data_IF_364963333756
#
_entry.id   IF_364963333756
#
_cell.length_a   1.000
_cell.length_b   1.000
_cell.length_c   1.000
_cell.angle_alpha   90.00
_cell.angle_beta   90.00
_cell.angle_gamma   90.00
#
_symmetry.space_group_name_H-M   'P 1'
#
loop_
_entity.id
_entity.type
_entity.pdbx_description
1 polymer ?
#
# COMPACT_ATOMS: atom_id res chain seq x y z
N UNK A 1 10.83 -9.63 3.71
CA UNK A 1 11.58 -8.58 3.62
C UNK A 1 10.80 -7.06 3.55
N UNK A 2 10.99 -6.33 4.50
CA UNK A 2 10.49 -5.03 5.23
C UNK A 2 10.75 -3.99 3.34
N UNK A 3 9.63 -3.39 3.49
CA UNK A 3 9.61 -2.40 2.18
C UNK A 3 10.12 -1.10 2.84
N UNK A 4 10.46 -0.62 1.81
CA UNK A 4 11.36 0.93 2.20
C UNK A 4 10.00 1.74 2.25
N UNK A 5 9.65 1.94 3.86
CA UNK A 5 8.68 3.15 4.02
C UNK A 5 8.92 4.17 3.17
N UNK A 6 8.10 4.57 2.37
CA UNK A 6 8.11 5.83 1.03
C UNK A 6 7.67 6.99 2.56
N UNK A 7 8.53 7.51 3.00
CA UNK A 7 8.56 9.17 4.01
C UNK A 7 8.49 9.84 2.73
N UNK A 8 7.69 10.59 2.85
CA UNK A 8 7.65 11.88 1.80
C UNK A 8 8.96 12.39 2.54
N UNK A 9 10.29 12.68 1.09
CA UNK A 9 11.58 13.25 1.98
C UNK A 9 11.08 14.91 1.99
N UNK A 10 10.99 15.27 2.90
CA UNK A 10 10.79 16.78 3.23
C UNK A 10 12.40 17.20 2.98
N UNK A 11 12.83 17.67 1.66
CA UNK A 11 13.64 19.27 1.80
C UNK A 11 13.85 20.26 2.43
N UNK A 12 14.68 20.75 3.79
CA UNK A 12 14.39 21.79 4.53
C UNK A 12 15.68 22.97 3.39
N UNK A 13 15.18 23.78 3.12
CA UNK A 13 15.82 24.65 2.46
C UNK A 13 16.16 25.73 3.70
N UNK A 14 16.92 26.24 4.85
CA UNK A 14 17.11 27.28 5.71
C UNK A 14 17.70 28.34 4.56
N UNK A 15 17.14 29.74 4.80
CA UNK A 15 16.95 30.74 4.54
C UNK A 15 17.51 31.60 5.99
N UNK A 16 17.85 32.76 5.86
CA UNK A 16 18.32 33.94 6.79
C UNK A 16 16.96 34.00 7.62
N UNK A 17 16.11 33.99 7.20
CA UNK A 17 14.87 34.34 7.81
C UNK A 17 13.49 33.34 8.00
N UNK A 18 13.63 32.28 7.25
CA UNK A 18 12.90 31.05 7.71
C UNK A 18 13.28 29.95 6.79
N UNK A 19 12.90 28.80 7.50
CA UNK A 19 12.87 27.87 6.70
C UNK A 19 12.12 27.31 5.03
N UNK A 20 12.08 27.07 4.79
CA UNK A 20 11.32 26.96 3.52
C UNK A 20 11.18 25.19 3.44
N UNK A 21 10.08 24.75 3.14
CA UNK A 21 9.81 23.54 3.45
C UNK A 21 9.27 22.96 1.69
N UNK A 22 10.29 22.20 0.96
CA UNK A 22 9.65 21.71 -0.26
C UNK A 22 9.79 20.08 0.41
N UNK A 23 8.02 19.26 -0.58
CA UNK A 23 8.37 18.16 -0.43
C UNK A 23 9.24 17.70 -2.26
N UNK A 24 9.92 16.43 -1.74
CA UNK A 24 10.45 16.38 -3.03
C UNK A 24 9.53 14.97 -3.21
N UNK A 25 9.13 14.24 -4.23
CA UNK A 25 7.95 13.50 -4.64
C UNK A 25 8.70 12.37 -5.43
N UNK A 26 10.31 12.38 -4.59
CA UNK A 26 11.20 10.96 -5.63
C UNK A 26 10.10 9.56 -6.08
N UNK A 27 9.53 9.41 -7.20
CA UNK A 27 9.18 8.58 -7.62
C UNK A 27 9.66 7.12 -7.68
N UNK A 28 9.54 6.29 -6.63
CA UNK A 28 9.96 4.99 -6.17
C UNK A 28 10.15 4.07 -7.58
N UNK A 29 11.78 3.63 -7.54
CA UNK A 29 12.63 2.41 -8.49
C UNK A 29 11.15 1.57 -9.20
N UNK A 30 10.42 1.62 -8.28
CA UNK A 30 9.58 0.32 -9.57
C UNK A 30 8.05 0.43 -9.27
N UNK A 31 7.27 0.40 -10.46
CA UNK A 31 6.13 0.25 -10.59
C UNK A 31 5.49 -0.69 -9.72
N UNK A 32 4.27 -0.26 -8.94
CA UNK A 32 3.42 -1.51 -7.97
C UNK A 32 1.80 -1.60 -9.00
N UNK A 33 1.41 -3.05 -9.02
CA UNK A 33 0.04 -3.20 -9.08
C UNK A 33 -0.29 -3.36 -8.12
N UNK A 34 -1.65 -2.96 -8.51
CA UNK A 34 -2.65 -2.81 -7.16
C UNK A 34 -3.90 -3.53 -7.59
N UNK A 35 -3.93 -4.72 -7.19
CA UNK A 35 -5.22 -5.66 -7.35
C UNK A 35 -6.11 -5.24 -6.32
N UNK A 36 -7.34 -4.93 -6.96
CA UNK A 36 -8.11 -4.26 -5.77
C UNK A 36 -9.37 -5.15 -6.75
N UNK A 37 -10.07 -5.89 -5.39
CA UNK A 37 -11.14 -6.77 -5.16
C UNK A 37 -11.64 -6.12 -3.78
N UNK A 38 -12.12 -5.29 -3.69
CA UNK A 38 -13.06 -4.77 -2.31
C UNK A 38 -14.44 -4.51 -2.94
N UNK A 39 -15.49 -4.84 -2.04
CA UNK A 39 -16.95 -5.23 -2.40
C UNK A 39 -17.50 -3.58 -1.64
N UNK A 40 -16.64 -2.93 -1.14
CA UNK A 40 -17.53 -1.26 -0.52
C UNK A 40 -17.05 -0.38 -1.56
N UNK A 41 -18.13 0.25 -2.65
CA UNK A 41 -17.91 0.71 -3.29
C UNK A 41 -17.09 2.20 -2.81
N UNK A 42 -17.51 2.81 -1.87
CA UNK A 42 -16.91 4.26 -0.94
C UNK A 42 -15.86 4.24 -1.31
N UNK A 43 -14.79 2.36 -0.39
CA UNK A 43 -13.57 2.27 0.00
C UNK A 43 -12.50 2.49 -1.49
N UNK A 44 -13.84 1.78 -2.41
CA UNK A 44 -12.63 1.43 -3.79
C UNK A 44 -12.54 2.58 -4.40
N UNK A 45 -13.63 3.59 -4.60
CA UNK A 45 -13.47 4.92 -4.92
C UNK A 45 -12.09 5.23 -4.43
N UNK A 46 -12.39 5.37 -3.23
CA UNK A 46 -11.63 6.54 -2.72
C UNK A 46 -9.72 5.81 -2.70
N UNK A 47 -9.63 4.30 -3.00
CA UNK A 47 -8.51 3.78 -3.39
C UNK A 47 -8.13 3.99 -4.96
N UNK A 48 -8.70 4.00 -5.47
CA UNK A 48 -9.05 4.54 -7.35
C UNK A 48 -8.54 5.72 -7.63
N UNK A 49 -8.84 7.09 -6.85
CA UNK A 49 -8.50 8.22 -6.35
C UNK A 49 -7.47 8.47 -6.29
N UNK A 50 -6.92 7.80 -5.09
CA UNK A 50 -5.71 7.83 -4.60
C UNK A 50 -4.51 7.21 -5.58
N UNK A 51 -4.93 5.95 -6.34
CA UNK A 51 -3.71 5.54 -7.31
C UNK A 51 -3.86 6.57 -8.37
N UNK A 52 -5.03 6.55 -9.37
CA UNK A 52 -4.96 7.79 -10.29
C UNK A 52 -4.29 8.58 -9.83
N UNK A 53 -3.83 9.39 -8.47
CA UNK A 53 -2.92 10.55 -8.49
C UNK A 53 -1.29 10.22 -8.16
N UNK A 54 -0.89 9.04 -8.04
CA UNK A 54 0.20 8.50 -8.07
C UNK A 54 0.36 7.68 -9.40
N UNK A 55 1.48 8.18 -9.93
CA UNK A 55 1.63 7.21 -11.48
C UNK A 55 2.79 6.85 -11.56
N UNK A 56 3.21 5.84 -10.11
CA UNK A 56 4.15 4.27 -9.96
C UNK A 56 2.92 3.76 -9.63
N UNK A 57 1.99 3.67 -9.57
CA UNK A 57 0.83 2.77 -9.08
C UNK A 57 -0.26 2.28 -10.05
N UNK A 58 -0.41 0.97 -10.65
CA UNK A 58 -1.70 0.84 -11.47
C UNK A 58 -2.50 0.29 -11.06
N UNK A 59 -4.03 0.45 -10.99
CA UNK A 59 -4.81 -0.93 -10.77
C UNK A 59 -4.86 -1.78 -12.20
N UNK A 60 -4.80 -3.12 -11.70
CA UNK A 60 -4.71 -3.80 -12.92
C UNK A 60 -4.75 -5.98 -12.24
N UNK A 61 -5.78 -6.61 -13.52
CA UNK A 61 -5.47 -7.91 -12.48
C UNK A 61 -4.43 -8.25 -13.24
N UNK A 62 -3.94 -7.79 -13.88
CA UNK A 62 -2.69 -8.79 -14.36
C UNK A 62 -1.33 -9.29 -13.83
N UNK A 63 -1.32 -9.97 -13.40
CA UNK A 63 -0.13 -10.98 -12.91
C UNK A 63 0.81 -10.83 -13.61
N UNK A 64 1.12 -10.36 -15.26
CA UNK A 64 1.89 -10.75 -16.07
C UNK A 64 3.39 -9.69 -16.26
N UNK A 65 3.38 -9.02 -15.33
CA UNK A 65 4.31 -8.19 -15.64
C UNK A 65 5.54 -7.86 -14.38
N UNK A 66 6.76 -8.07 -14.55
CA UNK A 66 7.76 -7.64 -13.44
C UNK A 66 7.42 -6.91 -12.07
N UNK A 67 6.12 -6.63 -12.74
CA UNK A 67 6.01 -5.16 -11.26
C UNK A 67 5.52 -5.63 -10.01
N UNK A 68 5.57 -5.10 -8.45
CA UNK A 68 5.49 -5.56 -7.51
C UNK A 68 3.93 -5.58 -7.59
N UNK A 69 3.60 -6.64 -7.16
CA UNK A 69 1.64 -6.41 -6.67
C UNK A 69 1.69 -6.51 -5.45
N UNK A 70 0.26 -5.79 -5.43
CA UNK A 70 -0.05 -5.34 -3.90
C UNK A 70 -1.65 -5.67 -3.80
N UNK A 71 -2.34 -6.62 -2.93
CA UNK A 71 -3.50 -7.00 -2.93
C UNK A 71 -4.24 -6.48 -2.10
N UNK A 72 -5.18 -5.27 -2.67
CA UNK A 72 -6.00 -4.85 -1.65
C UNK A 72 -7.60 -4.91 -2.10
N UNK A 73 -7.72 -6.33 -1.25
CA UNK A 73 -9.15 -6.98 -1.30
C UNK A 73 -10.00 -6.87 -0.13
N UNK A 74 -10.67 -7.67 0.40
CA UNK A 74 -11.73 -7.75 1.53
C UNK A 74 -10.81 -9.47 1.89
N UNK A 75 -11.05 -9.04 3.05
CA UNK A 75 -9.93 -10.41 3.52
C UNK A 75 -9.97 -12.06 3.13
N UNK A 76 -11.62 -12.41 2.92
CA UNK A 76 -11.78 -13.57 2.49
C UNK A 76 -11.40 -13.72 1.02
N UNK A 77 -10.82 -13.20 0.18
CA UNK A 77 -10.54 -12.98 -1.23
C UNK A 77 -9.14 -12.64 -1.41
N UNK A 78 -8.33 -12.78 -0.34
CA UNK A 78 -6.52 -12.32 -0.86
C UNK A 78 -6.35 -13.91 -0.55
N UNK A 79 -5.65 -14.22 -1.94
CA UNK A 79 -4.73 -15.23 -1.93
C UNK A 79 -3.50 -15.10 -1.02
N UNK A 80 -3.47 -15.92 0.03
CA UNK A 80 -2.67 -15.89 1.06
C UNK A 80 -1.01 -16.79 0.85
N UNK A 81 -1.41 -17.08 -0.15
CA UNK A 81 0.08 -18.31 -0.63
C UNK A 81 0.64 -17.41 -1.17
N UNK A 82 0.50 -16.75 -2.33
CA UNK A 82 1.79 -16.00 -2.69
C UNK A 82 2.48 -14.85 -1.96
N UNK A 83 0.99 -14.25 -0.97
CA UNK A 83 1.89 -13.67 0.27
C UNK A 83 2.34 -13.89 1.43
N UNK A 84 2.53 -15.13 1.73
CA UNK A 84 3.44 -15.99 2.41
C UNK A 84 4.64 -16.32 1.76
N UNK A 85 4.63 -16.84 0.54
CA UNK A 85 5.66 -16.75 -0.31
C UNK A 85 7.01 -15.46 0.06
N UNK A 86 6.07 -14.65 -0.10
CA UNK A 86 7.03 -13.16 -0.11
C UNK A 86 6.67 -12.87 -1.49
N UNK A 87 6.06 -13.07 -2.00
CA UNK A 87 5.51 -12.94 -4.05
C UNK A 87 5.34 -11.56 -3.97
N UNK A 88 3.91 -11.45 -2.92
CA UNK A 88 3.15 -10.28 -3.34
C UNK A 88 2.60 -9.82 -2.10
N UNK A 89 2.83 -7.94 -1.58
CA UNK A 89 1.85 -7.36 -0.52
C UNK A 89 0.38 -7.68 0.07
N UNK A 90 -0.18 -7.57 0.51
CA UNK A 90 -1.43 -7.67 1.17
C UNK A 90 -1.97 -6.51 1.74
N UNK A 91 -3.08 -6.16 1.79
CA UNK A 91 -4.12 -5.13 2.79
C UNK A 91 -4.21 -5.50 3.97
N UNK A 92 -4.16 -6.89 4.47
CA UNK A 92 -4.30 -7.06 5.63
C UNK A 92 -3.27 -8.27 5.88
N UNK A 93 -3.23 -8.99 7.49
CA UNK A 93 -2.33 -9.82 8.30
C UNK A 93 -3.17 -11.05 8.49
N UNK A 94 -2.50 -12.53 8.10
CA UNK A 94 -3.18 -13.54 7.85
C UNK A 94 -3.39 -14.16 9.61
N UNK A 95 -2.32 -14.01 10.60
CA UNK A 95 -2.79 -13.94 11.69
C UNK A 95 -3.25 -12.81 12.29
N UNK A 96 -4.59 -12.13 12.42
CA UNK A 96 -4.71 -11.21 12.92
C UNK A 96 -5.40 -11.22 14.61
N UNK A 97 -6.28 -12.93 15.09
CA UNK A 97 -7.25 -13.11 15.51
C UNK A 97 -6.89 -12.54 17.33
N UNK A 98 -5.74 -12.38 17.68
CA UNK A 98 -4.78 -11.70 19.11
C UNK A 98 -6.14 -10.61 18.72
N UNK A 99 -5.25 -9.53 18.06
CA UNK A 99 -6.00 -8.25 17.93
C UNK A 99 -6.81 -8.00 17.61
N UNK A 100 -7.64 -8.66 16.76
CA UNK A 100 -8.79 -8.42 16.06
C UNK A 100 -10.58 -8.77 17.00
N UNK A 101 -10.44 -9.69 18.01
CA UNK A 101 -10.89 -10.47 18.60
C UNK A 101 -11.28 -9.75 20.29
N UNK A 102 -12.56 -9.22 20.70
CA UNK A 102 -12.50 -8.91 22.34
C UNK A 102 -12.03 -9.56 23.05
N UNK A 103 -12.34 -10.89 23.04
CA UNK A 103 -12.18 -11.82 23.68
C UNK A 103 -10.42 -11.85 24.06
N UNK A 104 -9.62 -12.47 22.81
CA UNK A 104 -8.56 -12.44 22.57
C UNK A 104 -7.90 -11.38 23.20
N UNK A 105 -7.91 -9.92 22.73
CA UNK A 105 -7.29 -9.23 23.44
C UNK A 105 -7.36 -8.60 24.87
N UNK A 106 -8.31 -9.01 25.54
CA UNK A 106 -8.81 -8.90 27.18
C UNK A 106 -7.77 -9.90 27.99
N UNK A 107 -7.21 -10.71 27.26
CA UNK A 107 -6.37 -11.39 28.37
C UNK A 107 -4.58 -10.80 28.22
#
# INVERSE_FOLDING_TARGET
>A
MWLPILVPTVQVAKTQKFAVLSSRTELPPHKFNVDLDINCSYSANVINGSVARRPWCSTGKNQQSENYTVQLKDFENITWEPVMAGKCGASSYLVRKGLSRKAQLSL
#
